data_IF_312937197192
#
_entry.id   IF_312937197192
#
_cell.length_a   1.000
_cell.length_b   1.000
_cell.length_c   1.000
_cell.angle_alpha   90.00
_cell.angle_beta   90.00
_cell.angle_gamma   90.00
#
_symmetry.space_group_name_H-M   'P 1'
#
loop_
_entity.id
_entity.type
_entity.pdbx_description
1 polymer ?
#
# COMPACT_ATOMS: atom_id res chain seq x y z
N UNK A 1 5.06 47.06 -77.87
CA UNK A 1 4.90 47.96 -77.37
C UNK A 1 3.85 48.81 -78.04
N UNK A 2 2.96 49.26 -76.91
CA UNK A 2 3.38 49.89 -75.90
C UNK A 2 3.30 49.27 -74.18
N UNK A 3 3.60 49.13 -73.44
CA UNK A 3 5.04 50.11 -72.35
C UNK A 3 3.54 50.38 -71.18
N UNK A 4 4.10 50.23 -70.54
CA UNK A 4 3.64 50.18 -68.46
C UNK A 4 3.95 49.33 -67.58
N UNK A 5 5.64 49.37 -67.47
CA UNK A 5 6.19 49.06 -66.44
C UNK A 5 6.22 49.65 -65.47
N UNK A 6 6.34 49.69 -64.34
CA UNK A 6 7.01 49.91 -63.00
C UNK A 6 6.98 49.14 -61.93
N UNK A 7 8.08 48.42 -61.77
CA UNK A 7 8.74 47.91 -60.83
C UNK A 7 8.22 48.18 -59.27
N UNK A 8 9.23 47.00 -58.37
CA UNK A 8 8.88 47.26 -57.15
C UNK A 8 7.59 46.92 -55.99
N UNK A 9 7.49 45.91 -55.46
CA UNK A 9 7.90 45.24 -54.33
C UNK A 9 8.55 43.88 -54.39
N UNK A 10 10.04 43.47 -54.68
CA UNK A 10 10.12 41.96 -54.15
C UNK A 10 10.99 42.60 -52.71
N UNK A 11 10.18 42.44 -51.98
CA UNK A 11 10.41 42.83 -50.78
C UNK A 11 9.74 41.75 -49.66
N UNK A 12 10.24 40.40 -49.13
CA UNK A 12 10.08 39.97 -47.71
C UNK A 12 8.76 39.72 -47.48
N UNK A 13 8.14 38.39 -47.85
CA UNK A 13 7.38 37.40 -47.10
C UNK A 13 7.69 36.86 -46.03
N UNK A 14 9.33 36.96 -45.69
CA UNK A 14 9.45 36.48 -45.06
C UNK A 14 9.66 37.11 -43.25
N UNK A 15 8.80 38.25 -43.33
CA UNK A 15 8.82 39.52 -41.87
C UNK A 15 7.57 39.63 -41.55
N UNK A 16 6.01 38.98 -41.91
CA UNK A 16 4.80 38.63 -41.29
C UNK A 16 4.99 38.06 -39.83
N UNK A 17 6.12 37.66 -39.53
CA UNK A 17 5.69 36.57 -38.18
C UNK A 17 6.22 37.48 -36.65
N UNK A 18 6.23 38.71 -36.60
CA UNK A 18 7.03 39.48 -35.74
C UNK A 18 6.05 40.15 -35.05
N UNK A 19 4.80 40.03 -35.62
CA UNK A 19 3.83 41.56 -34.56
C UNK A 19 2.24 40.59 -34.82
N UNK A 20 1.99 39.48 -34.53
CA UNK A 20 0.75 39.04 -34.20
C UNK A 20 1.30 38.46 -32.82
N UNK A 21 0.61 38.81 -31.71
CA UNK A 21 0.53 38.19 -30.72
C UNK A 21 -0.08 37.07 -31.19
N UNK A 22 0.72 36.09 -30.43
CA UNK A 22 0.10 34.80 -30.43
C UNK A 22 -1.27 34.64 -29.95
N UNK A 23 -2.29 34.63 -31.08
CA UNK A 23 -3.68 34.55 -30.72
C UNK A 23 -3.81 33.69 -30.58
N UNK A 24 -2.97 32.60 -29.24
CA UNK A 24 -3.27 31.54 -28.31
C UNK A 24 -5.00 32.06 -27.90
N UNK A 25 -5.25 31.21 -29.06
CA UNK A 25 -7.35 30.69 -28.65
C UNK A 25 -7.70 31.53 -27.06
N UNK A 26 -8.44 32.67 -27.13
CA UNK A 26 -9.01 33.31 -25.92
C UNK A 26 -10.18 32.52 -25.48
N UNK A 27 -10.61 31.59 -26.37
CA UNK A 27 -11.95 31.13 -25.78
C UNK A 27 -11.38 29.09 -25.80
N UNK A 28 -11.88 28.94 -24.35
CA UNK A 28 -11.30 27.64 -23.73
C UNK A 28 -10.96 27.54 -22.53
N UNK A 29 -10.19 26.55 -21.92
CA UNK A 29 -9.89 26.50 -20.82
C UNK A 29 -8.27 26.66 -20.75
N UNK A 30 -7.57 27.88 -20.04
CA UNK A 30 -6.37 28.01 -19.62
C UNK A 30 -5.85 26.46 -19.54
N UNK A 31 -4.09 26.76 -19.90
CA UNK A 31 -3.19 25.86 -18.97
C UNK A 31 -3.67 25.18 -17.94
N UNK A 32 -3.28 23.90 -17.36
CA UNK A 32 -3.19 23.89 -16.08
C UNK A 32 -1.97 24.44 -15.37
N UNK A 33 -2.13 24.56 -14.29
CA UNK A 33 -1.41 25.46 -13.20
C UNK A 33 -1.62 24.50 -11.70
N UNK A 34 -0.43 24.77 -11.03
CA UNK A 34 -0.39 23.70 -10.03
C UNK A 34 -1.06 24.77 -8.81
N UNK A 35 -2.33 24.19 -8.77
CA UNK A 35 -2.78 24.61 -7.48
C UNK A 35 -2.49 24.85 -5.89
N UNK A 36 -2.12 23.51 -5.51
CA UNK A 36 -1.67 23.41 -4.19
C UNK A 36 0.04 22.31 -4.20
N UNK A 37 0.50 22.57 -2.75
CA UNK A 37 2.17 21.93 -2.79
C UNK A 37 1.04 20.64 -2.31
N UNK A 38 2.18 19.69 -2.65
CA UNK A 38 2.24 18.23 -2.59
C UNK A 38 2.19 17.57 -1.09
N UNK A 39 0.98 17.19 -0.86
CA UNK A 39 0.47 16.36 0.39
C UNK A 39 1.64 16.16 1.17
N UNK A 40 2.22 14.94 0.34
CA UNK A 40 3.52 14.52 1.25
C UNK A 40 4.75 14.28 0.49
N UNK A 41 5.47 14.61 1.34
CA UNK A 41 7.28 14.32 -0.02
C UNK A 41 7.67 13.47 -0.06
N UNK A 42 7.18 11.91 0.12
CA UNK A 42 7.67 10.77 -0.34
C UNK A 42 5.99 9.51 -0.43
N UNK A 43 6.36 8.55 -0.81
CA UNK A 43 5.39 7.27 -1.17
C UNK A 43 4.23 7.57 -1.52
N UNK A 44 4.03 8.52 -2.69
CA UNK A 44 2.97 9.30 -3.16
C UNK A 44 2.32 9.86 -2.59
N UNK A 45 1.99 11.62 -2.88
CA UNK A 45 1.15 12.42 -2.54
C UNK A 45 0.13 13.14 -3.39
N UNK A 46 -0.63 13.60 -3.13
CA UNK A 46 -1.67 14.59 -4.13
C UNK A 46 -1.20 15.66 -3.99
N UNK A 47 -1.18 16.49 -5.22
CA UNK A 47 -1.71 18.22 -5.20
C UNK A 47 -2.12 18.55 -5.87
N UNK A 48 -3.00 19.39 -5.99
CA UNK A 48 -4.28 19.91 -6.98
C UNK A 48 -3.86 20.71 -8.50
N UNK A 49 -4.14 20.78 -9.31
CA UNK A 49 -4.16 21.61 -10.45
C UNK A 49 -5.36 22.35 -10.67
N UNK A 50 -5.26 23.44 -11.15
CA UNK A 50 -6.47 24.41 -11.23
C UNK A 50 -6.07 24.97 -12.78
N UNK A 51 -6.90 25.83 -13.77
CA UNK A 51 -7.78 26.08 -14.82
C UNK A 51 -8.56 27.16 -14.67
N UNK A 52 -8.48 27.85 -15.48
CA UNK A 52 -9.49 28.76 -15.75
C UNK A 52 -10.43 29.10 -17.30
N UNK A 53 -11.25 29.53 -16.81
CA UNK A 53 -12.29 29.57 -18.32
C UNK A 53 -11.89 30.90 -19.27
N UNK A 54 -11.56 31.02 -20.17
CA UNK A 54 -11.07 32.25 -20.96
C UNK A 54 -11.94 32.60 -21.61
N UNK A 55 -13.01 33.61 -21.83
CA UNK A 55 -13.92 33.87 -22.86
C UNK A 55 -13.39 35.31 -23.17
N UNK A 56 -13.74 35.72 -24.44
CA UNK A 56 -14.03 36.84 -25.09
C UNK A 56 -15.04 37.89 -24.18
N UNK A 57 -14.36 38.72 -23.99
CA UNK A 57 -15.66 39.75 -23.44
C UNK A 57 -16.92 40.18 -24.49
N UNK A 58 -18.03 39.73 -23.42
CA UNK A 58 -19.06 39.49 -24.13
C UNK A 58 -19.79 38.19 -24.20
N UNK A 59 -19.04 36.98 -24.06
CA UNK A 59 -19.65 36.00 -24.13
C UNK A 59 -20.57 35.89 -22.82
N UNK A 60 -21.58 35.35 -22.72
CA UNK A 60 -22.66 35.35 -21.65
C UNK A 60 -22.16 34.19 -20.83
N UNK A 61 -21.89 34.22 -20.17
CA UNK A 61 -21.83 33.01 -18.83
C UNK A 61 -20.78 32.34 -18.31
N UNK A 62 -20.29 31.40 -17.13
CA UNK A 62 -19.72 30.44 -16.69
C UNK A 62 -19.82 28.94 -17.47
N UNK A 63 -20.60 29.03 -18.08
CA UNK A 63 -21.13 27.32 -18.50
C UNK A 63 -20.57 26.84 -19.97
N UNK A 64 -19.57 27.83 -20.85
CA UNK A 64 -19.06 27.27 -21.77
C UNK A 64 -18.32 26.43 -22.00
N UNK A 65 -17.64 26.48 -20.64
CA UNK A 65 -16.43 25.49 -20.59
C UNK A 65 -16.51 24.16 -19.49
N UNK A 66 -16.65 23.35 -20.65
CA UNK A 66 -17.13 21.63 -20.53
C UNK A 66 -15.96 21.38 -19.30
N UNK A 67 -16.30 20.73 -18.23
CA UNK A 67 -15.61 20.05 -17.12
C UNK A 67 -15.05 20.63 -15.89
N UNK A 68 -14.01 20.16 -15.32
CA UNK A 68 -13.76 20.29 -14.13
C UNK A 68 -12.95 21.57 -14.45
N UNK A 69 -12.74 22.89 -13.50
CA UNK A 69 -11.63 23.65 -13.37
C UNK A 69 -10.62 23.13 -12.65
N UNK A 70 -10.55 21.96 -11.79
CA UNK A 70 -9.81 21.54 -10.81
C UNK A 70 -9.89 19.75 -10.72
N UNK A 71 -8.46 19.66 -11.37
CA UNK A 71 -7.93 18.30 -11.12
C UNK A 71 -6.93 17.89 -9.88
N UNK A 72 -6.72 16.60 -9.35
CA UNK A 72 -5.97 15.92 -8.66
C UNK A 72 -4.85 15.18 -9.22
N UNK A 73 -3.50 15.26 -8.89
CA UNK A 73 -2.53 14.57 -9.28
C UNK A 73 -1.82 13.96 -8.41
N UNK A 74 -0.90 12.88 -8.78
CA UNK A 74 -0.29 12.04 -7.78
C UNK A 74 1.47 13.03 -7.93
N UNK A 75 1.97 13.33 -6.93
CA UNK A 75 3.31 13.87 -6.54
C UNK A 75 4.12 12.85 -5.79
N UNK A 76 5.21 13.64 -5.61
CA UNK A 76 6.30 13.01 -4.87
C UNK A 76 6.09 11.24 -4.88
N UNK A 77 6.31 10.60 -5.72
CA UNK A 77 5.76 8.98 -5.73
C UNK A 77 6.98 8.37 -5.42
N UNK A 78 8.43 9.05 -5.30
CA UNK A 78 9.62 8.02 -4.98
C UNK A 78 9.32 7.07 -3.23
N UNK A 79 9.92 6.14 -3.16
CA UNK A 79 9.93 5.58 -1.82
C UNK A 79 10.20 6.38 -0.70
N UNK A 80 9.47 6.28 0.30
CA UNK A 80 10.02 6.82 1.75
C UNK A 80 11.10 6.33 2.16
N UNK A 81 11.66 6.95 3.05
CA UNK A 81 13.06 6.64 3.78
C UNK A 81 12.58 5.18 4.85
N UNK A 82 13.37 4.06 5.01
CA UNK A 82 13.03 3.04 5.93
C UNK A 82 12.77 3.91 7.02
N UNK A 83 11.66 3.13 7.53
CA UNK A 83 11.19 3.85 9.28
C UNK A 83 10.44 5.00 9.21
N UNK A 84 10.34 5.07 7.99
CA UNK A 84 9.47 6.61 7.71
C UNK A 84 7.52 5.88 8.17
N UNK A 85 7.52 6.38 9.67
CA UNK A 85 6.02 6.17 9.96
C UNK A 85 4.61 6.36 8.88
N UNK A 86 3.46 5.20 9.15
CA UNK A 86 2.46 5.61 8.25
C UNK A 86 2.11 6.87 8.52
N UNK A 87 1.47 7.40 7.14
CA UNK A 87 0.99 8.68 7.29
C UNK A 87 -0.30 8.43 8.19
N UNK A 88 -1.35 7.69 7.97
CA UNK A 88 -2.64 7.89 8.54
C UNK A 88 -2.37 7.77 10.10
N UNK A 89 -1.49 6.83 10.61
CA UNK A 89 -0.63 7.01 11.97
C UNK A 89 -0.03 8.33 12.27
N UNK A 90 0.66 9.42 11.25
CA UNK A 90 0.64 10.30 11.55
C UNK A 90 -0.32 11.25 12.10
N UNK A 91 -1.20 11.20 11.16
CA UNK A 91 -2.69 12.06 11.64
C UNK A 91 -3.12 11.35 13.08
N UNK A 92 -3.86 10.31 13.16
CA UNK A 92 -3.89 10.25 14.76
C UNK A 92 -3.19 10.31 15.96
N UNK A 93 -1.48 10.68 15.48
CA UNK A 93 -0.76 11.12 16.91
C UNK A 93 -0.70 12.46 16.41
N UNK A 94 -1.27 13.27 15.93
CA UNK A 94 -1.10 14.57 15.85
C UNK A 94 -2.26 15.48 16.88
N UNK A 95 -3.21 14.14 17.51
CA UNK A 95 -4.09 14.56 18.34
C UNK A 95 -3.29 13.97 19.52
N UNK A 96 -2.55 13.67 20.16
CA UNK A 96 -1.93 13.09 21.24
C UNK A 96 -1.29 14.27 22.19
N UNK A 97 -1.96 14.28 23.55
CA UNK A 97 -1.82 15.68 24.16
C UNK A 97 -3.09 16.73 23.87
N UNK A 98 -3.30 16.38 22.75
CA UNK A 98 -5.04 17.54 22.64
C UNK A 98 -6.14 17.30 24.19
N UNK A 99 -6.57 19.00 24.63
CA UNK A 99 -7.51 18.79 25.62
C UNK A 99 -8.77 18.29 25.32
N UNK A 100 -8.76 16.95 25.36
CA UNK A 100 -10.06 16.42 25.71
C UNK A 100 -11.11 16.41 26.50
N UNK A 101 -11.94 16.42 26.23
CA UNK A 101 -13.23 16.74 27.76
C UNK A 101 -12.93 16.16 28.60
N UNK A 102 -12.88 14.65 27.95
CA UNK A 102 -12.67 13.14 28.70
C UNK A 102 -11.11 12.66 29.04
N UNK A 103 -11.47 13.05 30.33
CA UNK A 103 -10.39 12.72 31.54
C UNK A 103 -9.27 10.87 31.49
N UNK A 104 -10.79 10.41 30.91
CA UNK A 104 -10.42 8.98 30.36
C UNK A 104 -9.48 8.48 29.83
N UNK A 105 -9.34 9.26 28.84
CA UNK A 105 -8.42 9.41 27.62
C UNK A 105 -7.34 10.64 27.25
N UNK A 106 -7.81 11.32 28.76
CA UNK A 106 -5.86 12.44 28.49
C UNK A 106 -4.51 12.04 28.48
N UNK A 107 -4.28 12.39 27.66
CA UNK A 107 -2.70 11.89 27.05
C UNK A 107 -2.75 10.40 26.57
N UNK A 108 -3.87 10.05 25.91
CA UNK A 108 -4.29 8.91 25.11
C UNK A 108 -2.86 9.13 23.85
N UNK A 109 -2.08 8.00 23.45
CA UNK A 109 -1.96 7.81 22.57
C UNK A 109 -2.68 6.97 21.42
N UNK A 110 -3.01 8.00 20.40
CA UNK A 110 -3.75 7.47 19.12
C UNK A 110 -3.08 6.39 18.01
N UNK A 111 -3.98 5.62 17.84
CA UNK A 111 -3.57 4.64 16.45
C UNK A 111 -4.85 4.67 15.73
N UNK A 112 -4.44 4.24 14.14
CA UNK A 112 -5.34 4.24 13.22
C UNK A 112 -6.37 2.78 13.43
N UNK A 113 -7.57 3.32 13.43
CA UNK A 113 -8.49 2.11 12.98
C UNK A 113 -8.81 2.05 11.55
N UNK A 114 -8.60 0.68 11.00
CA UNK A 114 -8.60 0.36 9.44
C UNK A 114 -10.20 0.04 8.98
N UNK A 115 -11.34 1.01 8.84
CA UNK A 115 -12.81 0.56 8.37
C UNK A 115 -12.72 0.36 7.13
N UNK A 116 -12.90 -0.61 6.46
CA UNK A 116 -12.76 -1.00 4.79
C UNK A 116 -13.97 -0.19 4.55
N UNK A 117 -15.08 -0.05 5.26
CA UNK A 117 -16.24 0.76 4.84
C UNK A 117 -16.38 2.00 4.52
N UNK A 118 -15.63 2.69 5.33
CA UNK A 118 -15.18 4.22 5.49
C UNK A 118 -13.29 4.50 5.33
N UNK A 119 -12.95 4.02 4.06
CA UNK A 119 -11.38 3.74 4.13
C UNK A 119 -11.07 5.23 4.31
N UNK A 120 -11.45 6.46 3.82
CA UNK A 120 -10.73 7.49 4.13
C UNK A 120 -11.46 7.92 5.27
N UNK A 121 -11.84 7.88 6.34
CA UNK A 121 -12.45 8.72 7.78
C UNK A 121 -11.24 8.74 8.60
N UNK A 122 -10.89 9.85 9.70
CA UNK A 122 -10.02 9.36 10.29
C UNK A 122 -10.36 9.15 11.88
N UNK A 123 -10.19 7.28 11.79
CA UNK A 123 -11.34 6.61 12.65
C UNK A 123 -9.36 6.71 14.09
N UNK A 124 -9.55 7.17 15.23
CA UNK A 124 -8.27 6.28 15.29
C UNK A 124 -9.07 5.81 16.98
N UNK A 125 -8.19 4.57 17.58
CA UNK A 125 -8.45 4.08 18.62
C UNK A 125 -7.63 4.57 19.74
N UNK A 126 -7.80 4.74 21.09
CA UNK A 126 -6.98 5.25 22.05
C UNK A 126 -6.59 3.38 22.90
N UNK A 127 -5.32 3.53 23.94
CA UNK A 127 -4.91 2.15 24.39
C UNK A 127 -6.11 1.82 25.05
N UNK A 128 -7.18 1.97 26.02
CA UNK A 128 -7.96 1.61 26.30
C UNK A 128 -9.50 0.91 25.48
N UNK A 129 -8.84 1.44 24.09
CA UNK A 129 -9.79 0.75 23.25
C UNK A 129 -11.18 1.87 22.69
N UNK A 130 -10.97 2.62 23.56
CA UNK A 130 -11.98 3.79 22.79
C UNK A 130 -11.94 4.33 21.54
N UNK A 131 -12.77 4.43 20.53
CA UNK A 131 -12.52 4.96 19.52
C UNK A 131 -13.24 6.29 19.34
N UNK A 132 -12.39 6.89 18.42
CA UNK A 132 -13.27 8.55 17.98
C UNK A 132 -13.33 8.35 16.62
N UNK A 133 -13.44 9.25 15.80
CA UNK A 133 -13.40 10.16 14.29
C UNK A 133 -13.20 11.50 14.77
N UNK A 134 -11.56 11.39 14.55
CA UNK A 134 -11.46 12.87 14.42
C UNK A 134 -11.53 14.05 13.27
N UNK A 135 -11.57 13.06 12.20
CA UNK A 135 -11.45 13.90 11.16
C UNK A 135 -12.80 13.17 9.78
N UNK A 136 -13.47 13.80 9.29
CA UNK A 136 -14.59 13.17 8.28
C UNK A 136 -13.56 12.37 6.87
N UNK A 137 -13.03 13.22 6.62
CA UNK A 137 -11.41 13.33 5.86
C UNK A 137 -9.98 13.16 6.13
N UNK A 138 -9.40 11.94 5.90
CA UNK A 138 -7.87 12.21 6.09
C UNK A 138 -7.48 13.08 5.69
N UNK A 139 -6.02 13.20 5.55
CA UNK A 139 -5.61 13.95 4.05
C UNK A 139 -5.19 13.33 2.89
N UNK A 140 -5.40 14.21 1.56
CA UNK A 140 -5.69 13.65 0.53
C UNK A 140 -3.71 13.03 0.59
N UNK A 141 -3.73 11.78 -0.02
CA UNK A 141 -2.73 11.14 -0.38
C UNK A 141 -2.33 10.39 0.97
N UNK A 142 -3.29 9.87 1.78
CA UNK A 142 -2.75 8.77 2.90
C UNK A 142 -3.91 7.45 2.35
N UNK A 143 -2.51 6.29 2.19
CA UNK A 143 -2.96 5.03 1.52
C UNK A 143 -4.71 4.36 2.40
N UNK A 144 -5.40 4.24 1.23
CA UNK A 144 -6.60 3.37 2.02
C UNK A 144 -7.09 1.99 1.18
N UNK A 145 -5.95 1.21 0.96
CA UNK A 145 -5.65 -0.08 0.68
C UNK A 145 -6.96 -0.82 1.27
N UNK A 146 -7.54 -1.44 -0.07
CA UNK A 146 -8.37 -2.60 -0.15
C UNK A 146 -7.52 -3.65 -0.05
N UNK A 147 -8.24 -4.71 0.57
CA UNK A 147 -7.02 -6.33 0.41
C UNK A 147 -6.55 -6.82 -1.05
N UNK A 148 -7.07 -6.20 -1.95
CA UNK A 148 -6.21 -6.34 -3.19
C UNK A 148 -6.03 -5.21 -4.41
N UNK A 149 -6.03 -3.63 -3.75
CA UNK A 149 -5.71 -2.55 -4.80
C UNK A 149 -5.53 -1.82 -3.92
N UNK A 150 -4.13 -1.03 -4.97
CA UNK A 150 -3.27 -0.10 -4.31
C UNK A 150 -4.47 1.49 -4.17
N UNK A 151 -4.82 2.22 -2.90
CA UNK A 151 -5.64 3.23 -3.00
C UNK A 151 -5.25 4.11 -2.13
N UNK A 152 -5.57 5.76 -2.42
CA UNK A 152 -5.02 6.87 -1.69
C UNK A 152 -6.51 7.43 -1.52
N UNK A 153 -6.52 7.96 -0.40
CA UNK A 153 -7.62 8.65 -0.37
C UNK A 153 -7.48 10.10 -1.03
N UNK A 154 -8.33 10.78 -1.81
CA UNK A 154 -8.79 12.16 -2.42
C UNK A 154 -10.06 12.90 -2.57
N UNK A 155 -10.57 13.95 -1.78
CA UNK A 155 -11.51 14.39 -1.25
C UNK A 155 -12.74 13.55 -0.28
N UNK A 156 -12.15 12.48 0.49
CA UNK A 156 -12.56 11.62 1.13
C UNK A 156 -13.02 10.63 0.86
N UNK A 157 -12.87 10.24 -0.65
CA UNK A 157 -12.63 9.13 -1.79
C UNK A 157 -11.74 8.36 -2.08
N UNK A 158 -11.74 6.95 -1.89
CA UNK A 158 -10.90 5.93 -1.84
C UNK A 158 -10.57 5.85 -3.56
N UNK A 159 -9.37 6.73 -4.32
CA UNK A 159 -8.97 6.16 -5.56
C UNK A 159 -7.70 5.27 -5.83
N UNK A 160 -8.30 4.60 -7.00
CA UNK A 160 -7.23 3.34 -7.62
C UNK A 160 -5.66 4.32 -7.50
N UNK A 161 -5.09 3.77 -7.26
CA UNK A 161 -3.58 4.01 -7.84
C UNK A 161 -2.55 3.03 -8.69
N UNK A 162 -2.11 2.91 -9.33
CA UNK A 162 -0.67 2.06 -9.93
C UNK A 162 0.17 1.96 -9.06
N UNK A 163 0.95 0.28 -9.19
CA UNK A 163 1.81 0.06 -8.99
C UNK A 163 2.89 1.15 -8.09
N UNK A 164 2.68 1.70 -9.54
CA UNK A 164 4.12 3.38 -9.53
C UNK A 164 3.68 4.39 -8.84
N UNK A 165 2.09 4.41 -7.77
CA UNK A 165 1.71 5.12 -7.06
C UNK A 165 1.32 6.22 -7.39
N UNK A 166 0.84 6.08 -8.89
CA UNK A 166 -0.08 7.25 -9.76
C UNK A 166 -1.44 7.26 -9.66
N UNK A 167 -2.25 8.04 -9.18
CA UNK A 167 -3.37 8.57 -10.00
C UNK A 167 -3.77 7.63 -10.97
N UNK A 168 -4.92 7.07 -10.84
CA UNK A 168 -5.20 6.66 -12.45
C UNK A 168 -4.16 5.86 -13.55
N UNK A 169 -3.26 5.54 -12.69
CA UNK A 169 -1.90 4.57 -13.52
C UNK A 169 -2.35 3.55 -13.62
N UNK A 170 -2.49 2.40 -14.86
CA UNK A 170 -3.00 1.12 -15.20
C UNK A 170 -1.72 0.06 -15.09
N UNK A 171 -0.78 0.97 -13.80
CA UNK A 171 0.33 -0.44 -13.95
C UNK A 171 -0.19 -0.91 -12.91
N UNK A 172 0.25 -2.40 -12.95
CA UNK A 172 0.22 -3.61 -12.04
C UNK A 172 1.31 -4.38 -11.68
N UNK A 173 1.42 -5.18 -10.72
CA UNK A 173 2.44 -6.05 -10.08
C UNK A 173 1.98 -7.09 -10.77
N UNK A 174 2.79 -7.07 -11.32
CA UNK A 174 2.98 -8.83 -11.79
C UNK A 174 3.09 -10.06 -11.01
N UNK A 175 3.45 -11.41 -11.29
CA UNK A 175 3.56 -12.31 -10.06
C UNK A 175 4.99 -12.50 -9.39
N UNK A 176 5.54 -11.59 -9.59
CA UNK A 176 6.82 -11.51 -8.76
C UNK A 176 6.55 -10.46 -7.97
N UNK A 177 5.73 -9.51 -8.11
CA UNK A 177 5.56 -8.38 -7.22
C UNK A 177 6.22 -7.41 -7.80
N UNK A 178 6.78 -7.06 -9.36
CA UNK A 178 7.14 -6.26 -9.75
C UNK A 178 6.34 -5.45 -10.40
N UNK A 179 6.18 -3.84 -10.55
CA UNK A 179 5.60 -3.02 -10.66
C UNK A 179 5.68 -3.08 -12.31
N UNK A 180 4.36 -3.25 -13.60
CA UNK A 180 4.73 -3.27 -14.68
C UNK A 180 5.53 -4.29 -15.06
N UNK A 181 6.08 -5.59 -14.42
CA UNK A 181 6.88 -6.32 -14.75
C UNK A 181 6.66 -7.51 -15.78
N UNK A 182 7.10 -8.36 -16.35
CA UNK A 182 6.70 -9.83 -17.02
C UNK A 182 6.68 -10.95 -16.24
N UNK A 183 7.17 -11.29 -15.30
CA UNK A 183 6.80 -12.28 -14.36
C UNK A 183 7.85 -13.19 -14.61
N UNK A 184 9.14 -12.83 -14.92
CA UNK A 184 10.13 -13.17 -15.34
C UNK A 184 11.28 -13.38 -14.08
N UNK A 185 11.15 -12.09 -13.66
CA UNK A 185 12.14 -12.42 -12.54
C UNK A 185 11.92 -13.14 -11.35
N UNK A 186 11.00 -14.14 -11.14
CA UNK A 186 10.32 -14.95 -10.02
C UNK A 186 10.31 -16.20 -10.69
N UNK A 187 10.41 -17.16 -9.38
CA UNK A 187 10.25 -18.98 -9.78
C UNK A 187 9.10 -19.25 -8.97
N UNK A 188 7.76 -20.15 -9.56
CA UNK A 188 7.26 -20.78 -8.36
C UNK A 188 7.97 -21.76 -7.77
N UNK A 189 8.60 -21.56 -6.28
CA UNK A 189 8.85 -22.47 -5.28
C UNK A 189 7.65 -23.75 -5.10
N UNK A 190 7.84 -24.72 -6.08
CA UNK A 190 6.94 -26.22 -5.69
C UNK A 190 7.37 -26.35 -4.21
N UNK A 191 6.25 -26.24 -3.60
CA UNK A 191 6.69 -26.59 -2.29
C UNK A 191 6.09 -28.26 -2.07
N UNK A 192 6.74 -29.22 -2.10
CA UNK A 192 5.99 -30.66 -2.13
C UNK A 192 6.12 -30.93 -0.67
N UNK A 193 4.85 -30.74 -0.30
CA UNK A 193 4.76 -31.31 1.35
C UNK A 193 4.41 -33.17 0.97
N UNK A 194 5.52 -33.50 1.20
CA UNK A 194 6.05 -34.42 1.60
C UNK A 194 5.29 -34.75 2.93
N UNK A 195 3.51 -35.33 3.28
CA UNK A 195 3.26 -35.54 4.61
C UNK A 195 3.97 -36.86 4.86
N UNK A 196 5.48 -36.94 5.24
CA UNK A 196 5.42 -38.40 6.46
C UNK A 196 3.86 -39.05 6.60
N UNK A 197 3.70 -39.27 6.18
CA UNK A 197 2.76 -40.57 6.82
C UNK A 197 3.22 -40.73 8.43
N UNK A 198 2.99 -40.30 8.99
CA UNK A 198 3.56 -40.67 10.71
C UNK A 198 2.32 -41.99 11.22
N UNK A 199 3.17 -42.87 11.37
CA UNK A 199 1.95 -44.08 11.40
C UNK A 199 1.36 -44.07 12.48
N UNK A 200 0.08 -44.46 12.53
CA UNK A 200 -1.12 -44.17 13.91
C UNK A 200 -0.74 -44.61 15.21
N UNK A 201 0.65 -45.08 15.05
CA UNK A 201 1.02 -45.51 16.80
C UNK A 201 1.57 -45.16 17.34
N UNK A 202 1.73 -43.71 16.54
CA UNK A 202 3.21 -42.50 17.57
C UNK A 202 2.53 -41.81 18.50
N UNK A 203 2.68 -42.42 19.85
CA UNK A 203 1.81 -41.28 20.94
C UNK A 203 2.83 -40.48 20.89
N UNK A 204 2.38 -39.19 21.16
CA UNK A 204 3.90 -38.29 21.82
C UNK A 204 2.96 -37.18 22.70
N UNK A 205 3.93 -37.56 23.82
CA UNK A 205 3.21 -36.98 25.34
C UNK A 205 4.60 -35.44 25.26
N UNK A 206 3.71 -34.52 25.51
CA UNK A 206 4.32 -33.39 25.49
C UNK A 206 5.16 -33.23 27.22
N UNK A 207 6.49 -33.15 27.20
CA UNK A 207 7.27 -32.52 28.45
C UNK A 207 8.25 -31.59 27.79
N UNK A 208 8.16 -30.22 28.80
CA UNK A 208 9.49 -29.17 28.35
C UNK A 208 9.81 -29.48 27.09
N UNK A 209 8.86 -28.45 26.00
CA UNK A 209 8.78 -28.03 25.48
C UNK A 209 10.10 -28.78 24.11
N UNK A 210 10.19 -30.17 24.20
CA UNK A 210 10.23 -31.28 23.17
C UNK A 210 9.59 -32.07 22.99
N UNK A 211 9.52 -32.22 21.64
CA UNK A 211 8.28 -33.52 21.32
C UNK A 211 9.42 -34.32 20.95
N UNK A 212 9.04 -35.84 22.56
CA UNK A 212 9.63 -37.04 21.79
C UNK A 212 9.18 -37.76 21.84
N UNK A 213 9.18 -38.25 20.32
CA UNK A 213 7.71 -39.18 19.89
C UNK A 213 9.19 -40.76 19.71
N UNK A 214 8.59 -41.37 20.66
CA UNK A 214 9.02 -42.64 20.63
C UNK A 214 8.12 -44.12 20.10
N UNK A 215 9.77 -44.29 18.49
CA UNK A 215 9.23 -45.72 18.15
C UNK A 215 8.98 -46.65 18.16
N UNK A 216 8.11 -47.51 18.31
CA UNK A 216 7.96 -48.91 19.25
C UNK A 216 8.73 -49.59 17.61
N UNK A 217 9.92 -49.66 17.52
CA UNK A 217 10.36 -50.43 16.77
C UNK A 217 11.00 -51.60 17.92
N UNK A 218 10.42 -53.03 17.18
CA UNK A 218 10.40 -54.14 17.15
C UNK A 218 11.76 -54.68 18.39
N UNK A 219 12.61 -53.93 18.43
CA UNK A 219 14.26 -53.99 19.26
C UNK A 219 13.76 -53.68 20.88
N UNK A 220 12.89 -53.07 21.30
CA UNK A 220 12.72 -52.82 22.64
C UNK A 220 12.20 -53.92 23.70
N UNK A 221 11.27 -54.75 22.96
CA UNK A 221 10.37 -55.81 23.27
C UNK A 221 11.02 -56.67 23.70
N UNK A 222 12.29 -56.73 22.81
CA UNK A 222 13.46 -58.46 22.81
C UNK A 222 14.72 -57.75 24.45
N UNK A 223 15.03 -56.52 24.23
CA UNK A 223 15.63 -56.47 25.67
C UNK A 223 14.78 -56.50 26.73
N UNK A 224 13.67 -55.95 26.74
CA UNK A 224 12.87 -56.32 27.77
C UNK A 224 12.38 -57.84 27.97
N UNK A 225 12.23 -58.87 26.91
CA UNK A 225 12.03 -60.05 27.72
C UNK A 225 13.42 -60.88 28.15
N UNK A 226 14.91 -60.23 27.47
CA UNK A 226 16.12 -60.86 27.79
C UNK A 226 15.92 -60.10 29.08
N UNK A 227 15.70 -59.17 29.76
CA UNK A 227 15.70 -58.86 31.12
C UNK A 227 15.02 -59.71 31.74
N UNK A 228 14.13 -59.95 31.83
CA UNK A 228 12.75 -60.82 32.00
C UNK A 228 13.67 -62.07 32.43
N UNK A 229 13.80 -62.65 31.26
CA UNK A 229 14.14 -64.18 31.17
C UNK A 229 15.83 -64.19 32.12
N UNK A 230 16.48 -63.24 31.69
CA UNK A 230 17.69 -63.17 33.24
C UNK A 230 17.10 -63.35 33.88
N UNK A 231 16.38 -62.11 35.11
CA UNK A 231 15.57 -62.01 36.09
C UNK A 231 15.39 -63.22 37.03
N UNK A 232 14.20 -64.20 35.76
CA UNK A 232 13.76 -65.36 36.42
C UNK A 232 14.51 -66.46 36.78
N UNK A 233 15.44 -66.66 35.40
CA UNK A 233 16.65 -67.83 35.71
C UNK A 233 17.66 -67.71 36.90
N UNK A 234 17.43 -66.08 37.48
CA UNK A 234 18.58 -65.97 38.28
C UNK A 234 17.79 -66.02 40.08
N UNK A 235 16.43 -66.20 39.75
CA UNK A 235 15.81 -66.57 41.24
C UNK A 235 15.25 -67.93 40.87
N UNK A 236 15.44 -68.74 40.17
CA UNK A 236 15.16 -70.58 39.91
C UNK A 236 16.17 -71.27 40.44
N UNK A 237 17.67 -70.97 40.57
CA UNK A 237 18.76 -71.82 40.78
C UNK A 237 18.44 -71.99 42.40
N UNK A 238 18.48 -72.79 42.84
CA UNK A 238 18.41 -73.07 44.40
C UNK A 238 19.29 -73.21 45.10
N UNK A 239 19.62 -72.46 46.30
CA UNK A 239 21.07 -72.22 47.29
C UNK A 239 21.58 -74.03 47.40
N UNK A 240 22.83 -73.94 46.98
CA UNK A 240 23.58 -74.87 47.24
C UNK A 240 25.15 -74.76 47.29
N UNK A 241 26.33 -74.66 48.12
CA UNK A 241 27.48 -74.61 48.34
C UNK A 241 27.99 -73.10 48.91
N UNK A 242 28.90 -73.10 50.13
CA UNK A 242 29.36 -73.68 51.02
C UNK A 242 29.61 -73.09 52.02
N UNK A 243 29.84 -73.98 52.99
CA UNK A 243 30.85 -73.40 54.58
C UNK A 243 31.75 -72.40 54.37
#
# INVERSE_FOLDING_TARGET
MPKGQMDLLRGSWFLLCVLAPCLASLDGWSDWSIGTQCSRSCGGGVQTENRSCLLREGSRGNDECQGSATRYISCNSQPCPRGTKDFRLQQCRAYNGEALYDTSIKNSTWEPVYDLSKPCELICTAQNGETRTFRPEVIDGTECDSARELGICVRGVCKRVGCDRILSSDKREDKCLVCDGNGSDCYTAARSTSRRRIPPSTFCLPLLSLVFCLIESLSIVRMCNLYITAAILMALLPLRFLS
#
